data_IF_057382892057
#
_entry.id   IF_057382892057
#
_cell.length_a   1.000
_cell.length_b   1.000
_cell.length_c   1.000
_cell.angle_alpha   90.00
_cell.angle_beta   90.00
_cell.angle_gamma   90.00
#
_symmetry.space_group_name_H-M   'P 1'
#
loop_
_entity.id
_entity.type
_entity.pdbx_description
1 polymer ?
#
# COMPACT_ATOMS: atom_id res chain seq x y z
N UNK A 1 1.68 -22.79 -0.14
CA UNK A 1 2.43 -22.88 -1.59
C UNK A 1 3.18 -21.29 -1.76
N UNK A 2 2.49 -20.26 -0.85
CA UNK A 2 2.98 -19.20 -1.03
C UNK A 2 4.03 -18.49 -0.51
N UNK A 3 4.14 -19.28 0.47
CA UNK A 3 5.67 -19.40 1.60
C UNK A 3 6.88 -19.46 1.05
N UNK A 4 7.23 -20.37 0.45
CA UNK A 4 8.19 -20.91 -0.35
C UNK A 4 8.53 -19.81 -1.29
N UNK A 5 8.06 -19.45 -2.51
CA UNK A 5 8.77 -18.18 -3.33
C UNK A 5 8.86 -16.93 -2.38
N UNK A 6 7.92 -16.66 -1.88
CA UNK A 6 8.32 -15.34 -1.10
C UNK A 6 9.86 -15.32 -0.09
N UNK A 7 10.22 -16.60 1.10
CA UNK A 7 11.27 -16.84 1.55
C UNK A 7 12.44 -16.32 0.17
N UNK A 8 12.17 -17.44 -0.67
CA UNK A 8 13.53 -17.83 -2.04
C UNK A 8 13.49 -15.96 -2.49
N UNK A 9 12.37 -15.15 -2.87
CA UNK A 9 12.07 -13.76 -3.34
C UNK A 9 13.24 -12.89 -2.23
N UNK A 10 12.72 -12.95 -1.22
CA UNK A 10 13.38 -11.93 0.19
C UNK A 10 15.39 -12.78 0.05
N UNK A 11 15.44 -13.99 0.02
CA UNK A 11 16.69 -14.48 0.11
C UNK A 11 17.23 -13.57 -0.89
N UNK A 12 17.06 -13.98 -2.15
CA UNK A 12 17.81 -13.63 -3.39
C UNK A 12 17.45 -11.75 -3.40
N UNK A 13 16.60 -11.39 -2.85
CA UNK A 13 16.46 -9.83 -2.72
C UNK A 13 17.46 -9.49 -1.42
N UNK A 14 18.29 -10.21 -0.59
CA UNK A 14 18.72 -9.56 0.52
C UNK A 14 20.45 -9.73 -0.21
N UNK A 15 20.69 -11.10 -0.87
CA UNK A 15 22.01 -11.30 -1.62
C UNK A 15 22.18 -10.20 -2.59
N UNK A 16 21.43 -9.52 -3.33
CA UNK A 16 21.29 -8.80 -4.30
C UNK A 16 21.80 -7.10 -3.89
N UNK A 17 21.03 -6.95 -2.92
CA UNK A 17 21.24 -5.57 -2.17
C UNK A 17 22.35 -5.37 -1.17
N UNK A 18 23.07 -6.54 -1.32
CA UNK A 18 24.05 -6.53 -0.14
C UNK A 18 25.45 -6.61 -1.14
N UNK A 19 25.48 -7.26 -2.68
CA UNK A 19 26.45 -7.33 -3.07
C UNK A 19 26.10 -6.07 -4.57
N UNK A 20 25.69 -5.73 -4.21
CA UNK A 20 24.86 -4.25 -4.73
C UNK A 20 25.69 -2.82 -4.35
N UNK A 21 25.68 -2.96 -2.95
CA UNK A 21 25.77 -1.91 -1.93
C UNK A 21 26.81 -1.91 -1.33
N UNK A 22 27.93 -2.98 -1.08
CA UNK A 22 29.42 -3.51 -0.59
C UNK A 22 30.14 -2.01 -0.96
N UNK A 23 30.32 -1.14 -1.66
CA UNK A 23 31.36 -0.73 -2.19
C UNK A 23 30.98 0.63 -1.87
N UNK A 24 29.58 1.17 -2.22
CA UNK A 24 28.93 2.71 -1.91
C UNK A 24 28.45 2.55 0.07
N UNK A 25 28.64 1.67 0.47
CA UNK A 25 28.64 1.30 2.19
C UNK A 25 29.58 1.93 2.77
N UNK A 26 30.64 1.07 2.12
CA UNK A 26 32.33 0.90 2.75
C UNK A 26 32.27 2.92 2.90
N UNK A 27 32.62 3.10 1.27
CA UNK A 27 32.56 4.84 1.19
C UNK A 27 31.86 5.43 2.18
N UNK A 28 30.86 5.26 2.26
CA UNK A 28 29.73 6.17 3.18
C UNK A 28 30.22 5.89 4.17
N UNK A 29 29.97 4.81 4.88
CA UNK A 29 29.72 4.72 6.49
C UNK A 29 31.10 3.79 6.62
N UNK A 30 32.24 3.41 5.87
CA UNK A 30 33.20 2.76 6.42
C UNK A 30 33.06 1.23 6.91
N UNK A 31 31.29 0.72 6.62
CA UNK A 31 30.86 -0.29 7.02
C UNK A 31 30.35 -1.03 5.78
N UNK A 32 30.67 -1.87 5.35
CA UNK A 32 30.57 -2.76 3.85
C UNK A 32 29.14 -3.45 4.10
N UNK A 33 28.35 -4.05 5.18
CA UNK A 33 27.26 -4.44 5.21
C UNK A 33 26.36 -3.45 5.87
N UNK A 34 26.67 -2.31 6.01
CA UNK A 34 25.76 -1.13 6.55
C UNK A 34 24.13 -1.27 5.86
N UNK A 35 24.25 -1.21 4.35
CA UNK A 35 23.07 -1.47 3.88
C UNK A 35 22.50 -2.84 4.11
N UNK A 36 22.75 -3.83 4.06
CA UNK A 36 22.27 -5.48 4.28
C UNK A 36 22.06 -5.49 5.90
N UNK A 37 22.38 -4.89 7.00
CA UNK A 37 21.76 -4.90 7.67
C UNK A 37 21.01 -4.14 8.36
N UNK A 38 20.74 -3.00 7.77
CA UNK A 38 19.20 -2.59 7.51
C UNK A 38 18.03 -3.41 6.31
N UNK A 39 18.61 -3.74 5.46
CA UNK A 39 17.74 -4.42 4.70
C UNK A 39 17.31 -6.10 5.46
N UNK A 40 18.24 -6.61 6.24
CA UNK A 40 17.65 -7.77 7.33
C UNK A 40 16.73 -7.31 8.19
N UNK A 41 16.77 -6.16 8.49
CA UNK A 41 15.83 -5.47 9.56
C UNK A 41 14.86 -5.35 9.30
N UNK A 42 14.37 -4.84 7.93
CA UNK A 42 13.16 -4.57 7.56
C UNK A 42 12.40 -5.53 6.89
N UNK A 43 13.32 -6.85 7.01
CA UNK A 43 12.66 -7.98 6.28
C UNK A 43 12.15 -8.33 7.58
N UNK A 44 12.83 -8.73 8.61
CA UNK A 44 12.54 -9.15 10.10
C UNK A 44 11.30 -8.52 10.78
N UNK A 45 11.06 -7.22 10.40
CA UNK A 45 9.92 -6.79 11.01
C UNK A 45 9.21 -7.21 10.01
N UNK A 46 9.08 -6.99 8.66
CA UNK A 46 8.06 -7.62 7.43
C UNK A 46 7.55 -8.94 7.87
N UNK A 47 7.94 -10.08 8.30
CA UNK A 47 7.85 -11.17 8.56
C UNK A 47 7.06 -11.27 9.90
N UNK A 48 7.51 -10.39 11.15
CA UNK A 48 6.71 -10.45 12.14
C UNK A 48 5.49 -9.97 11.87
N UNK A 49 5.67 -8.96 11.26
CA UNK A 49 3.94 -8.15 10.87
C UNK A 49 3.26 -8.96 10.05
N UNK A 50 3.89 -9.84 8.97
CA UNK A 50 3.43 -10.72 8.98
C UNK A 50 2.17 -11.68 9.47
N UNK A 51 3.37 -12.30 10.01
CA UNK A 51 2.91 -13.51 10.89
C UNK A 51 1.94 -12.43 12.17
N UNK A 52 2.09 -11.55 12.57
CA UNK A 52 0.91 -10.63 13.44
C UNK A 52 -0.37 -10.89 12.72
N UNK A 53 -0.10 -10.10 11.73
CA UNK A 53 -1.83 -10.45 10.49
C UNK A 53 -2.11 -11.67 10.26
N UNK A 54 -1.54 -12.77 10.47
CA UNK A 54 -2.15 -13.84 10.14
C UNK A 54 -2.71 -14.59 11.44
N UNK A 55 -2.67 -14.35 12.01
CA UNK A 55 -2.88 -14.86 13.76
C UNK A 55 -4.41 -13.89 13.73
N UNK A 56 -4.79 -12.56 13.61
CA UNK A 56 -5.68 -11.78 13.76
C UNK A 56 -6.74 -12.40 12.94
N UNK A 57 -7.81 -12.54 13.71
CA UNK A 57 -9.17 -13.22 13.11
C UNK A 57 -9.35 -12.14 11.99
N UNK A 58 -10.15 -12.74 11.07
CA UNK A 58 -10.43 -12.12 9.94
C UNK A 58 -11.74 -11.21 10.39
N UNK A 59 -12.28 -11.22 11.72
CA UNK A 59 -13.71 -10.62 11.67
C UNK A 59 -13.08 -9.47 12.34
N UNK A 60 -12.62 -9.28 13.07
CA UNK A 60 -11.39 -8.03 13.39
C UNK A 60 -11.15 -7.40 12.36
N UNK A 61 -10.64 -7.54 11.70
CA UNK A 61 -10.07 -6.84 10.72
C UNK A 61 -11.27 -6.19 9.73
N UNK A 62 -12.00 -7.05 9.27
CA UNK A 62 -13.53 -6.46 9.11
C UNK A 62 -13.82 -5.85 9.26
N UNK A 63 -14.20 -5.61 11.09
CA UNK A 63 -15.31 -5.06 11.67
C UNK A 63 -14.26 -3.62 12.01
N UNK A 64 -12.82 -3.48 11.65
CA UNK A 64 -11.81 -2.28 12.04
C UNK A 64 -11.27 -1.70 10.57
N UNK A 65 -12.13 -2.06 9.83
CA UNK A 65 -11.96 -1.29 7.99
C UNK A 65 -11.46 -0.55 8.08
N UNK A 66 -12.72 0.22 8.40
CA UNK A 66 -13.28 1.96 8.69
C UNK A 66 -12.01 2.70 9.04
N UNK A 67 -11.54 2.24 10.42
CA UNK A 67 -10.73 2.57 11.27
C UNK A 67 -9.39 2.94 10.44
N UNK A 68 -8.67 1.74 10.06
CA UNK A 68 -7.64 1.44 8.95
C UNK A 68 -7.43 2.71 8.00
N UNK A 69 -8.62 2.63 7.18
CA UNK A 69 -9.10 3.49 6.41
C UNK A 69 -8.61 5.19 6.79
N UNK A 70 -9.58 5.56 7.78
CA UNK A 70 -9.55 6.62 7.91
C UNK A 70 -8.11 6.80 8.57
N UNK A 71 -7.42 6.27 9.39
CA UNK A 71 -6.03 6.50 10.07
C UNK A 71 -4.72 6.73 8.56
N UNK A 72 -5.06 5.75 7.65
CA UNK A 72 -4.01 5.57 6.32
C UNK A 72 -5.05 7.42 5.65
N UNK A 73 -5.82 7.62 5.80
CA UNK A 73 -6.15 8.91 4.86
C UNK A 73 -5.25 9.95 5.73
N UNK A 74 -5.90 10.29 7.35
CA UNK A 74 -5.04 10.90 7.94
C UNK A 74 -3.52 11.11 7.41
N UNK A 75 -2.99 10.14 7.51
CA UNK A 75 -1.45 9.86 7.34
C UNK A 75 -1.01 10.26 5.85
N UNK A 76 -2.39 10.16 4.73
CA UNK A 76 -1.36 11.27 3.75
C UNK A 76 -2.13 12.82 3.59
N UNK A 77 -3.06 12.90 4.17
CA UNK A 77 -3.00 14.25 4.67
C UNK A 77 -2.07 14.99 5.12
N UNK A 78 -1.44 14.26 6.91
CA UNK A 78 -0.17 14.29 7.03
C UNK A 78 1.07 15.05 6.21
N UNK A 79 0.93 14.67 4.95
CA UNK A 79 2.45 15.00 4.72
C UNK A 79 2.01 16.22 3.68
N UNK A 80 1.05 16.68 3.71
CA UNK A 80 1.03 18.27 3.23
C UNK A 80 1.60 18.94 4.39
N UNK A 81 1.37 18.42 5.48
CA UNK A 81 1.95 19.64 6.55
C UNK A 81 3.18 19.86 6.22
N UNK A 82 3.91 21.08 6.16
CA UNK A 82 5.04 21.46 6.23
C UNK A 82 6.01 21.29 7.09
N UNK A 83 7.20 20.55 6.92
CA UNK A 83 8.33 20.05 8.06
C UNK A 83 7.87 17.87 8.33
N UNK A 84 6.93 17.67 7.86
CA UNK A 84 6.69 16.62 8.55
C UNK A 84 7.36 15.59 7.38
N UNK A 85 6.71 16.02 5.79
CA UNK A 85 7.14 15.36 4.87
C UNK A 85 8.49 15.27 4.30
N UNK A 86 8.96 14.30 4.17
CA UNK A 86 10.83 14.36 3.94
C UNK A 86 10.27 14.33 1.84
N UNK A 87 11.49 15.24 1.37
CA UNK A 87 11.41 15.28 -0.05
C UNK A 87 12.40 14.36 -0.25
N UNK A 88 12.16 13.76 -1.28
CA UNK A 88 12.98 12.59 -1.84
C UNK A 88 12.94 12.21 -3.35
N UNK A 89 13.93 13.32 -4.01
CA UNK A 89 13.83 13.24 -6.14
C UNK A 89 12.45 13.94 -6.16
N UNK A 90 12.00 15.27 -5.70
CA UNK A 90 11.33 16.65 -6.03
C UNK A 90 9.71 15.76 -5.49
N UNK A 91 9.91 14.32 -4.86
CA UNK A 91 7.94 14.39 -3.97
C UNK A 91 8.38 14.74 -2.64
N UNK A 92 7.47 14.69 -2.25
CA UNK A 92 7.14 14.86 -0.46
C UNK A 92 6.51 12.85 -0.92
N UNK A 93 6.46 12.17 -0.04
CA UNK A 93 5.76 10.78 -0.29
C UNK A 93 6.60 9.61 1.30
N UNK A 94 7.40 10.39 2.23
CA UNK A 94 8.19 9.55 3.38
C UNK A 94 7.88 10.78 4.66
N UNK A 95 7.05 9.63 5.55
CA UNK A 95 7.16 10.75 6.67
C UNK A 95 8.54 9.96 7.61
N UNK A 96 9.17 10.62 8.07
CA UNK A 96 10.70 9.97 8.84
C UNK A 96 10.30 10.34 10.36
N UNK A 97 10.33 8.72 11.10
CA UNK A 97 9.84 8.86 12.48
C UNK A 97 11.67 8.01 12.84
N UNK A 98 12.55 9.17 13.40
CA UNK A 98 14.00 8.26 13.60
C UNK A 98 14.78 7.96 12.48
N UNK A 99 15.15 6.24 12.57
CA UNK A 99 15.70 5.98 11.42
C UNK A 99 14.95 5.41 10.40
N UNK A 100 13.71 5.29 10.65
CA UNK A 100 12.50 4.58 10.13
C UNK A 100 11.97 5.85 8.90
N UNK A 101 11.85 4.94 8.06
CA UNK A 101 10.56 6.36 7.00
C UNK A 101 9.63 4.96 6.78
N UNK A 102 8.26 5.78 6.63
CA UNK A 102 7.15 5.41 6.50
C UNK A 102 6.44 6.22 5.12
N UNK A 103 6.31 5.36 4.20
CA UNK A 103 5.46 5.45 3.50
C UNK A 103 4.12 5.27 3.19
N UNK A 104 3.24 6.93 3.46
CA UNK A 104 1.55 6.38 4.19
C UNK A 104 0.80 5.87 2.57
N UNK A 105 1.50 6.13 1.69
CA UNK A 105 0.54 5.49 0.37
C UNK A 105 0.55 3.57 0.64
N UNK A 106 1.90 3.42 1.12
CA UNK A 106 2.08 1.98 1.12
C UNK A 106 0.96 0.94 2.53
N UNK A 107 0.35 2.33 3.35
CA UNK A 107 -0.70 2.08 4.28
C UNK A 107 -2.17 2.31 4.06
N UNK A 108 -2.01 2.85 3.02
CA UNK A 108 -3.30 3.50 2.18
C UNK A 108 -3.45 1.98 1.38
N UNK A 109 -2.63 1.41 0.56
CA UNK A 109 -2.88 0.24 -0.40
C UNK A 109 -3.30 -0.79 0.68
N UNK A 110 -2.81 -1.27 1.98
CA UNK A 110 -3.29 -2.13 2.86
C UNK A 110 -4.70 -1.86 3.70
N UNK A 111 -5.10 -0.48 3.28
CA UNK A 111 -6.11 -0.32 4.80
C UNK A 111 -7.58 -0.27 3.50
N UNK A 112 -7.31 0.06 2.01
CA UNK A 112 -8.06 0.45 1.06
C UNK A 112 -8.32 -1.35 0.56
N UNK A 113 -7.46 -2.09 0.83
CA UNK A 113 -7.63 -3.72 0.45
C UNK A 113 -8.41 -4.00 1.35
N UNK A 114 -8.30 -3.69 2.88
CA UNK A 114 -9.32 -4.51 3.83
C UNK A 114 -10.92 -3.47 3.71
N UNK A 115 -10.97 -2.60 3.78
CA UNK A 115 -12.12 -1.60 3.59
C UNK A 115 -12.82 -2.07 2.22
N UNK A 116 -11.95 -1.97 0.87
CA UNK A 116 -13.01 -2.90 0.11
C UNK A 116 -13.61 -4.19 0.18
N UNK A 117 -12.70 -4.92 0.62
CA UNK A 117 -13.35 -6.14 0.66
C UNK A 117 -14.31 -6.12 1.79
N UNK A 118 -14.29 -5.86 2.90
CA UNK A 118 -15.14 -5.56 3.87
C UNK A 118 -16.18 -5.08 3.41
N UNK A 119 -16.40 -3.92 2.98
CA UNK A 119 -17.32 -3.31 2.32
C UNK A 119 -18.37 -4.09 0.99
N UNK A 120 -17.49 -5.10 0.29
CA UNK A 120 -18.10 -5.81 -0.98
C UNK A 120 -18.76 -7.03 0.09
N UNK A 121 -17.90 -7.90 0.71
CA UNK A 121 -18.75 -8.53 1.81
C UNK A 121 -20.07 -8.09 2.80
N UNK A 122 -19.89 -7.01 2.98
CA UNK A 122 -21.69 -6.43 3.17
C UNK A 122 -22.31 -6.17 2.69
N UNK A 123 -22.09 -5.67 1.47
CA UNK A 123 -23.13 -5.68 0.44
C UNK A 123 -22.98 -6.36 -1.12
N UNK A 124 -22.78 -7.63 -0.51
CA UNK A 124 -22.75 -8.79 -2.11
C UNK A 124 -24.07 -8.82 -2.33
N UNK A 125 -25.03 -8.64 -2.16
CA UNK A 125 -26.43 -8.74 -2.85
C UNK A 125 -26.97 -7.49 -3.71
N UNK A 126 -26.19 -6.02 -3.31
CA UNK A 126 -26.15 -5.16 -3.79
C UNK A 126 -25.22 -4.87 -4.62
N UNK A 127 -24.20 -5.47 -4.82
CA UNK A 127 -23.23 -4.69 -5.41
C UNK A 127 -23.26 -4.50 -7.03
N UNK A 128 -24.00 -4.91 -7.50
CA UNK A 128 -24.67 -4.78 -8.89
C UNK A 128 -25.53 -3.58 -9.56
N UNK A 129 -25.75 -2.92 -7.83
CA UNK A 129 -26.64 -1.65 -7.55
C UNK A 129 -25.14 -0.57 -7.98
N UNK A 130 -25.95 0.59 -8.79
CA UNK A 130 -24.78 2.17 -8.90
C UNK A 130 -24.33 2.76 -7.62
N UNK A 131 -25.41 2.44 -6.36
CA UNK A 131 -25.72 3.12 -5.44
C UNK A 131 -24.13 2.05 -4.55
N UNK A 132 -24.23 0.94 -4.69
CA UNK A 132 -23.45 0.38 -4.11
C UNK A 132 -21.37 0.50 -4.86
N UNK A 133 -21.38 1.03 -6.11
CA UNK A 133 -20.72 0.89 -6.52
C UNK A 133 -20.18 2.19 -6.40
N UNK A 134 -20.95 3.48 -6.71
CA UNK A 134 -20.33 4.60 -6.35
C UNK A 134 -19.75 5.18 -5.08
N UNK A 135 -19.61 3.88 -3.82
CA UNK A 135 -19.13 4.82 -2.85
C UNK A 135 -17.55 4.38 -2.58
N UNK A 136 -17.65 3.04 -3.02
CA UNK A 136 -15.76 2.59 -3.26
C UNK A 136 -15.09 3.06 -4.40
N UNK A 137 -15.58 3.78 -5.61
CA UNK A 137 -14.89 4.06 -6.48
C UNK A 137 -14.87 6.20 -6.26
N UNK A 138 -15.77 6.59 -5.41
CA UNK A 138 -15.66 8.10 -4.56
C UNK A 138 -14.35 7.58 -4.25
N UNK A 139 -14.66 6.72 -2.99
CA UNK A 139 -13.12 6.75 -1.73
C UNK A 139 -11.65 6.79 -2.43
N UNK A 140 -11.89 5.79 -4.16
CA UNK A 140 -10.39 5.97 -4.93
C UNK A 140 -10.10 6.92 -5.40
N UNK A 141 -11.18 7.77 -5.98
CA UNK A 141 -10.99 9.07 -6.46
C UNK A 141 -10.10 10.05 -5.52
N UNK A 142 -10.77 10.11 -4.03
CA UNK A 142 -10.01 10.92 -3.18
C UNK A 142 -8.82 10.78 -2.98
N UNK A 143 -8.47 8.88 -2.83
CA UNK A 143 -7.27 8.68 -2.41
C UNK A 143 -6.22 8.88 -3.85
N UNK A 144 -6.74 8.45 -5.14
CA UNK A 144 -6.04 9.01 -6.17
C UNK A 144 -5.73 10.41 -6.04
N UNK A 145 -6.51 11.45 -6.24
CA UNK A 145 -6.12 12.46 -6.14
C UNK A 145 -5.20 13.06 -4.54
N UNK A 146 -5.48 12.55 -3.28
CA UNK A 146 -4.23 12.81 -2.83
C UNK A 146 -2.97 12.33 -2.92
N UNK A 147 -2.74 10.98 -3.24
CA UNK A 147 -1.44 10.45 -3.60
C UNK A 147 -1.04 11.40 -5.46
N UNK A 148 -1.84 11.63 -5.94
CA UNK A 148 -1.09 12.44 -7.21
C UNK A 148 -0.63 13.59 -7.16
N UNK A 149 -1.02 13.95 -6.08
CA UNK A 149 -1.01 15.45 -5.49
C UNK A 149 0.78 15.42 -4.80
N UNK A 150 0.87 14.15 -4.53
CA UNK A 150 2.44 13.91 -4.39
C UNK A 150 3.26 13.34 -5.18
N UNK A 151 3.00 13.61 -6.85
CA UNK A 151 3.85 13.30 -7.80
C UNK A 151 3.88 11.77 -7.62
N UNK A 152 2.91 10.74 -7.22
CA UNK A 152 3.25 9.16 -7.05
C UNK A 152 2.44 8.49 -7.92
N UNK A 153 2.13 8.54 -9.01
CA UNK A 153 2.20 7.68 -10.30
C UNK A 153 1.97 6.40 -10.05
N UNK A 154 3.30 5.59 -9.67
CA UNK A 154 3.10 4.24 -9.34
C UNK A 154 2.13 3.60 -8.47
N UNK A 155 2.03 5.07 -7.16
CA UNK A 155 1.50 3.81 -5.63
C UNK A 155 -0.37 4.52 -6.69
N UNK A 156 -0.55 5.65 -7.26
CA UNK A 156 -1.66 5.52 -7.88
C UNK A 156 -2.00 4.42 -9.13
N UNK A 157 -1.36 3.80 -10.05
CA UNK A 157 -1.60 2.78 -10.59
C UNK A 157 -1.60 1.52 -9.78
N UNK A 158 -1.44 1.37 -9.01
CA UNK A 158 -0.94 0.16 -8.18
C UNK A 158 -2.79 0.17 -7.29
N UNK A 159 -2.75 0.80 -6.60
CA UNK A 159 -4.14 1.16 -5.87
C UNK A 159 -5.60 0.78 -7.07
N UNK A 160 -5.60 1.89 -8.14
CA UNK A 160 -6.33 1.55 -8.83
C UNK A 160 -6.86 0.29 -9.25
N UNK A 161 -5.71 -0.73 -9.84
CA UNK A 161 -5.82 -1.97 -9.59
C UNK A 161 -5.97 -2.75 -9.28
N UNK A 162 -5.70 -2.85 -7.84
CA UNK A 162 -6.01 -3.44 -6.46
C UNK A 162 -7.57 -3.19 -6.52
N UNK A 163 -8.33 -1.92 -6.36
CA UNK A 163 -9.41 -1.72 -6.33
C UNK A 163 -10.06 -2.22 -7.92
N UNK A 164 -10.27 -2.57 -8.96
CA UNK A 164 -10.68 -2.90 -9.97
C UNK A 164 -10.66 -4.41 -9.60
N UNK A 165 -9.52 -5.29 -9.06
CA UNK A 165 -9.04 -6.56 -8.99
C UNK A 165 -10.28 -7.31 -7.91
N UNK A 166 -10.86 -6.49 -6.72
CA UNK A 166 -11.27 -6.61 -5.53
C UNK A 166 -12.98 -6.48 -6.25
N UNK A 167 -13.02 -5.63 -6.74
CA UNK A 167 -14.58 -5.43 -6.77
C UNK A 167 -15.23 -6.57 -8.45
N UNK A 168 -13.71 -7.23 -9.52
CA UNK A 168 -14.24 -7.91 -9.92
C UNK A 168 -14.41 -9.15 -9.61
N UNK A 169 -13.84 -9.71 -7.88
CA UNK A 169 -14.15 -10.53 -7.61
C UNK A 169 -15.34 -10.76 -6.17
N UNK A 170 -15.69 -9.75 -6.38
CA UNK A 170 -17.04 -9.19 -5.52
C UNK A 170 -18.39 -9.22 -6.52
N UNK A 171 -17.93 -9.28 -7.88
CA UNK A 171 -19.43 -9.73 -8.95
C UNK A 171 -19.17 -8.42 -9.42
N UNK A 172 -19.24 -7.54 -9.69
CA UNK A 172 -19.69 -6.46 -10.13
C UNK A 172 -20.22 -6.60 -11.71
N UNK A 173 -20.67 -6.05 -12.19
CA UNK A 173 -21.32 -6.10 -13.63
C UNK A 173 -20.01 -5.94 -14.63
N UNK A 174 -20.14 -6.52 -15.88
CA UNK A 174 -18.69 -6.32 -16.92
C UNK A 174 -18.35 -4.42 -17.36
N UNK A 175 -20.10 -4.35 -17.32
CA UNK A 175 -19.97 -2.64 -17.72
C UNK A 175 -19.65 -2.13 -16.43
N UNK A 176 -19.67 -1.97 -14.99
CA UNK A 176 -19.66 -0.96 -14.12
C UNK A 176 -17.51 -1.43 -14.14
N UNK A 177 -17.01 -2.17 -14.12
CA UNK A 177 -15.81 -2.84 -14.57
C UNK A 177 -14.90 -1.59 -16.04
N UNK A 178 -15.87 -2.03 -16.93
CA UNK A 178 -15.49 -0.67 -18.28
C UNK A 178 -15.46 0.64 -17.77
N UNK A 179 -16.57 1.25 -16.66
CA UNK A 179 -17.02 2.29 -16.34
C UNK A 179 -15.51 3.17 -15.47
N UNK A 180 -15.38 2.28 -15.08
CA UNK A 180 -14.43 2.20 -14.23
C UNK A 180 -12.53 2.51 -14.66
N UNK A 181 -12.72 1.33 -15.35
CA UNK A 181 -11.45 1.56 -16.31
C UNK A 181 -11.55 2.80 -17.06
N UNK A 182 -12.56 2.58 -17.76
CA UNK A 182 -12.30 4.44 -18.51
C UNK A 182 -12.08 5.98 -17.33
N UNK A 183 -12.68 5.90 -16.58
CA UNK A 183 -12.42 6.96 -15.56
C UNK A 183 -11.16 6.89 -14.96
N UNK A 184 -10.53 5.56 -14.36
CA UNK A 184 -9.11 5.93 -14.46
C UNK A 184 -8.30 6.33 -15.27
N UNK A 185 -8.48 5.95 -16.34
CA UNK A 185 -7.32 6.40 -17.95
C UNK A 185 -7.26 7.99 -18.02
N UNK A 186 -9.17 8.55 -17.85
CA UNK A 186 -9.54 9.83 -17.74
C UNK A 186 -8.58 10.78 -16.31
N UNK A 187 -8.34 9.76 -15.31
CA UNK A 187 -7.60 10.41 -14.13
C UNK A 187 -5.71 10.68 -14.22
#
# INVERSE_FOLDING_TARGET
MVIFPLSLLLLIGLVMVTSSSIYIADDMTSNPFHFAKRQALFISIGLFSLIFFLILPSEFLLKSDWVFMLLSILLLIILFIPEVGTSVNGSIRWIRIGPINIQPSEVCKFSLILYISGYSVRRMSEMNSVRSFLKPLFLLFIISLLIMSQPDLGSTAIICFLVVGILFYAGISFFQICLLVLLIILL
#
